data_IF_052652236594
#
_entry.id   IF_052652236594
#
_cell.length_a   1.000
_cell.length_b   1.000
_cell.length_c   1.000
_cell.angle_alpha   90.00
_cell.angle_beta   90.00
_cell.angle_gamma   90.00
#
_symmetry.space_group_name_H-M   'P 1'
#
loop_
_entity.id
_entity.type
_entity.pdbx_description
1 polymer ?
#
# COMPACT_ATOMS: atom_id res chain seq x y z
N UNK A 1 9.51 24.07 -4.62
CA UNK A 1 9.72 22.81 -5.26
C UNK A 1 9.42 22.03 -3.80
N UNK A 2 8.42 20.75 -4.31
CA UNK A 2 8.08 20.19 -2.94
C UNK A 2 9.39 19.24 -2.11
N UNK A 3 9.49 19.39 -1.05
CA UNK A 3 10.76 18.73 -0.51
C UNK A 3 10.72 17.56 -0.50
N UNK A 4 10.06 16.65 -0.86
CA UNK A 4 10.17 15.23 -1.45
C UNK A 4 11.02 14.86 -2.65
N UNK A 5 10.21 15.76 -3.65
CA UNK A 5 11.73 15.87 -4.81
C UNK A 5 12.83 16.22 -4.59
N UNK A 6 13.37 17.21 -3.76
CA UNK A 6 14.31 17.47 -3.57
C UNK A 6 15.26 15.92 -2.79
N UNK A 7 14.45 15.71 -1.80
CA UNK A 7 15.11 14.22 -1.15
C UNK A 7 15.27 12.93 -2.12
N UNK A 8 14.07 12.98 -2.95
CA UNK A 8 14.17 11.83 -3.93
C UNK A 8 15.41 11.55 -5.05
N UNK A 9 15.65 12.99 -5.17
CA UNK A 9 17.07 13.05 -6.22
C UNK A 9 18.17 12.79 -5.21
N UNK A 10 18.32 12.67 -3.84
CA UNK A 10 19.25 12.68 -3.48
C UNK A 10 19.11 11.15 -2.96
N UNK A 11 18.28 10.33 -2.37
CA UNK A 11 17.68 8.96 -2.11
C UNK A 11 18.17 8.11 -3.76
N UNK A 12 17.55 8.70 -4.62
CA UNK A 12 17.68 8.11 -5.84
C UNK A 12 19.64 7.85 -6.36
N UNK A 13 20.46 8.99 -5.91
CA UNK A 13 22.02 9.11 -5.98
C UNK A 13 22.48 8.01 -5.21
N UNK A 14 21.69 7.78 -3.53
CA UNK A 14 22.35 6.80 -2.35
C UNK A 14 22.03 5.19 -2.72
N UNK A 15 20.61 4.90 -3.50
CA UNK A 15 20.25 3.73 -3.91
C UNK A 15 21.43 3.46 -5.13
N UNK A 16 21.80 4.70 -6.00
CA UNK A 16 22.96 3.73 -6.74
C UNK A 16 24.20 3.08 -6.07
N UNK A 17 24.50 1.80 -6.21
CA UNK A 17 25.72 1.57 -5.63
C UNK A 17 25.81 1.15 -4.94
N UNK A 18 27.03 0.67 -4.20
CA UNK A 18 27.26 0.22 -2.95
C UNK A 18 27.11 0.82 -1.38
N UNK A 19 26.78 2.50 -1.92
CA UNK A 19 26.21 3.11 -0.77
C UNK A 19 25.08 2.66 -0.39
N UNK A 20 24.17 2.06 -1.27
CA UNK A 20 22.58 1.00 -0.83
C UNK A 20 22.41 0.49 0.34
N UNK A 21 24.20 -0.07 0.64
CA UNK A 21 23.85 -0.96 2.16
C UNK A 21 24.51 -0.38 2.86
N UNK A 22 24.89 0.83 3.16
CA UNK A 22 25.84 1.75 4.35
C UNK A 22 24.56 1.94 5.25
N UNK A 23 24.80 1.72 6.52
CA UNK A 23 24.07 1.96 7.53
C UNK A 23 24.01 2.97 7.82
N UNK A 24 24.99 3.96 7.48
CA UNK A 24 24.34 5.34 7.96
C UNK A 24 23.59 5.88 6.81
N UNK A 25 22.79 5.71 5.96
CA UNK A 25 22.30 5.81 4.84
C UNK A 25 20.93 5.81 5.77
N UNK A 26 20.69 4.86 6.73
CA UNK A 26 19.29 4.56 7.50
C UNK A 26 18.87 5.80 7.64
N UNK A 27 19.01 6.88 8.68
CA UNK A 27 18.93 7.82 9.05
C UNK A 27 18.28 8.99 7.83
N UNK A 28 19.15 8.72 6.81
CA UNK A 28 18.20 9.52 5.79
C UNK A 28 17.08 8.83 5.12
N UNK A 29 16.82 8.00 5.04
CA UNK A 29 16.01 7.02 4.16
C UNK A 29 14.81 6.74 4.95
N UNK A 30 15.26 6.73 6.56
CA UNK A 30 14.06 6.88 7.56
C UNK A 30 12.91 8.11 7.51
N UNK A 31 13.77 9.31 7.59
CA UNK A 31 13.03 10.21 7.84
C UNK A 31 12.40 10.30 5.70
N UNK A 32 13.08 9.99 4.89
CA UNK A 32 12.16 9.76 3.56
C UNK A 32 10.78 9.18 3.54
N UNK A 33 10.63 8.27 4.68
CA UNK A 33 9.58 7.36 4.70
C UNK A 33 8.88 7.83 5.40
N UNK A 34 9.24 8.52 6.49
CA UNK A 34 8.13 9.89 6.86
C UNK A 34 7.53 10.59 6.08
N UNK A 35 8.68 11.39 5.41
CA UNK A 35 8.24 12.36 4.23
C UNK A 35 7.24 11.64 3.21
N UNK A 36 7.14 10.66 2.95
CA UNK A 36 6.34 9.99 2.05
C UNK A 36 4.85 9.94 2.53
N UNK A 37 4.89 8.95 3.53
CA UNK A 37 3.84 9.64 4.41
C UNK A 37 2.85 10.51 5.01
N UNK A 38 3.56 11.78 4.79
CA UNK A 38 3.14 13.30 5.27
C UNK A 38 2.85 13.93 3.57
N UNK A 39 3.47 13.58 2.81
CA UNK A 39 3.22 13.86 0.92
C UNK A 39 2.38 13.54 0.48
N UNK A 40 2.05 12.15 1.13
CA UNK A 40 1.44 11.21 0.42
C UNK A 40 2.34 10.86 -1.48
N UNK A 41 3.42 10.26 -0.93
CA UNK A 41 4.59 10.24 -1.98
C UNK A 41 5.23 8.86 -1.63
N UNK A 42 5.21 7.95 -2.79
CA UNK A 42 5.68 6.40 -2.50
C UNK A 42 6.88 6.16 -3.16
N UNK A 43 7.76 5.47 -2.92
CA UNK A 43 9.05 5.42 -3.61
C UNK A 43 9.61 3.78 -3.24
N UNK A 44 9.18 2.35 -3.88
CA UNK A 44 9.09 1.49 -3.33
C UNK A 44 10.80 0.66 -3.21
N UNK A 45 11.42 1.32 -4.18
CA UNK A 45 13.16 1.11 -3.95
C UNK A 45 13.63 1.43 -2.85
N UNK A 46 13.36 2.28 -2.43
CA UNK A 46 13.77 3.33 -1.17
C UNK A 46 13.27 2.43 -0.18
N UNK A 47 11.73 2.41 -0.26
CA UNK A 47 11.22 1.47 1.10
C UNK A 47 12.07 -0.12 0.81
N UNK A 48 12.35 -0.86 0.05
CA UNK A 48 13.01 -2.06 -0.22
C UNK A 48 14.28 -1.69 0.54
N UNK A 49 14.90 -1.01 0.14
CA UNK A 49 16.28 -0.77 0.57
C UNK A 49 16.17 -0.18 2.20
N UNK A 50 15.20 0.25 3.28
CA UNK A 50 15.49 0.25 4.05
C UNK A 50 15.26 -1.04 4.90
N UNK A 51 13.93 -2.08 4.65
CA UNK A 51 14.16 -3.36 5.15
C UNK A 51 14.97 -4.12 4.96
N UNK A 52 15.89 -3.65 3.79
CA UNK A 52 17.06 -4.73 3.47
C UNK A 52 18.22 -4.63 4.89
N UNK A 53 18.57 -2.96 5.01
CA UNK A 53 19.47 -2.25 5.68
C UNK A 53 19.04 -2.88 7.02
N UNK A 54 17.48 -3.25 7.72
CA UNK A 54 17.26 -3.79 8.64
C UNK A 54 17.58 -4.99 8.89
N UNK A 55 16.99 -5.77 7.39
CA UNK A 55 17.58 -7.58 7.90
C UNK A 55 18.88 -7.69 8.12
N UNK A 56 20.17 -6.43 7.32
CA UNK A 56 21.71 -6.81 7.51
C UNK A 56 21.59 -6.44 8.51
N UNK A 57 21.23 -4.89 9.72
CA UNK A 57 21.75 -4.65 10.58
C UNK A 57 20.35 -5.15 11.82
N UNK A 58 20.41 -6.07 12.00
CA UNK A 58 19.02 -6.21 13.07
C UNK A 58 18.90 -4.63 14.44
N UNK A 59 20.16 -4.45 14.65
CA UNK A 59 20.51 -3.48 15.84
C UNK A 59 19.59 -1.61 15.29
N UNK A 60 19.22 -1.74 14.14
CA UNK A 60 19.17 -0.71 13.99
C UNK A 60 17.45 -1.12 13.42
N UNK A 61 16.78 -2.14 13.58
CA UNK A 61 15.35 -2.31 12.82
C UNK A 61 14.35 -0.95 14.08
N UNK A 62 13.42 -0.49 13.11
CA UNK A 62 12.41 0.25 13.55
C UNK A 62 11.43 -0.34 13.49
N UNK A 63 9.91 -0.32 14.48
CA UNK A 63 8.83 -1.11 13.81
C UNK A 63 8.08 -0.02 13.56
N UNK A 64 8.02 1.25 13.53
CA UNK A 64 7.32 2.26 13.58
C UNK A 64 7.77 2.33 11.95
N UNK A 65 8.91 2.89 11.14
CA UNK A 65 9.11 2.86 10.26
C UNK A 65 9.00 1.72 9.25
N UNK A 66 8.67 0.51 9.70
CA UNK A 66 8.55 -0.78 9.39
C UNK A 66 7.17 -1.09 9.02
N UNK A 67 5.91 -0.35 10.27
CA UNK A 67 4.71 -0.35 9.77
C UNK A 67 4.28 0.96 8.63
N UNK A 68 5.21 1.79 9.16
CA UNK A 68 5.03 2.67 7.71
C UNK A 68 5.02 2.08 6.52
N UNK A 69 6.34 1.47 6.17
CA UNK A 69 6.87 1.04 4.75
C UNK A 69 5.30 -0.13 4.28
N UNK A 70 4.88 -0.89 5.58
CA UNK A 70 3.94 -2.00 5.18
C UNK A 70 2.53 -1.15 4.96
N UNK A 71 2.01 -0.51 5.88
CA UNK A 71 0.84 0.48 5.58
C UNK A 71 0.52 1.23 3.89
N UNK A 72 2.24 2.54 3.57
CA UNK A 72 2.30 2.28 1.98
C UNK A 72 2.49 1.52 1.19
N UNK A 73 2.85 0.23 1.25
CA UNK A 73 2.31 -0.51 0.31
C UNK A 73 1.35 -1.08 0.40
N UNK A 74 0.27 -0.94 1.01
CA UNK A 74 -1.12 -1.59 1.18
C UNK A 74 -1.73 -0.09 0.37
N UNK A 75 -1.23 0.79 0.25
CA UNK A 75 -2.24 2.17 -0.21
C UNK A 75 -1.73 1.99 -1.58
N UNK A 76 -0.58 1.44 -2.25
CA UNK A 76 -0.41 1.06 -3.61
C UNK A 76 -1.08 -0.39 -4.25
N UNK A 77 -2.11 -0.66 -3.24
CA UNK A 77 -2.91 -2.00 -4.10
C UNK A 77 -3.66 -1.71 -5.28
N UNK A 78 -3.60 -2.40 -6.59
CA UNK A 78 -3.58 -3.91 -6.43
C UNK A 78 -2.04 -4.71 -6.48
N UNK A 79 -1.04 -3.59 -6.80
CA UNK A 79 0.43 -4.33 -6.84
C UNK A 79 0.85 -5.37 -5.68
N UNK A 80 1.98 -6.35 -6.28
CA UNK A 80 2.64 -7.00 -5.50
C UNK A 80 3.59 -6.67 -4.17
N UNK A 81 3.42 -5.62 -4.76
CA UNK A 81 4.42 -4.38 -3.23
C UNK A 81 4.22 -5.26 -1.78
N UNK A 82 3.13 -5.24 -1.11
CA UNK A 82 3.07 -5.48 0.19
C UNK A 82 3.57 -6.87 0.01
N UNK A 83 3.38 -8.22 -0.72
CA UNK A 83 4.29 -9.47 -0.75
C UNK A 83 5.44 -8.98 -0.72
N UNK A 84 6.35 -8.42 -1.57
CA UNK A 84 7.63 -7.87 -1.32
C UNK A 84 7.89 -7.55 0.24
N UNK A 85 7.57 -6.74 0.00
CA UNK A 85 7.79 -5.97 1.61
C UNK A 85 7.58 -7.16 2.58
N UNK A 86 6.64 -7.64 2.35
CA UNK A 86 6.20 -8.71 3.61
C UNK A 86 7.51 -9.96 3.50
N UNK A 87 8.03 -10.38 2.58
CA UNK A 87 9.03 -10.98 2.58
C UNK A 87 10.20 -11.06 2.56
N UNK A 88 10.41 -9.78 2.66
CA UNK A 88 12.03 -8.95 3.20
C UNK A 88 12.15 -8.83 4.85
N UNK A 89 10.77 -9.09 5.28
CA UNK A 89 10.85 -8.83 7.04
C UNK A 89 11.11 -10.02 7.91
N UNK A 90 12.51 -10.37 8.03
CA UNK A 90 12.45 -12.28 8.27
C UNK A 90 11.63 -12.61 8.89
N UNK A 91 11.79 -13.97 9.01
CA UNK A 91 10.87 -14.87 9.46
C UNK A 91 10.54 -14.79 11.19
N UNK A 92 12.09 -14.39 12.04
CA UNK A 92 12.33 -14.26 12.98
C UNK A 92 11.45 -13.29 13.71
N UNK A 93 10.42 -12.36 12.57
CA UNK A 93 10.44 -11.35 13.50
C UNK A 93 8.63 -11.29 13.47
N UNK A 94 8.50 -11.78 12.13
CA UNK A 94 6.72 -12.76 12.05
C UNK A 94 6.30 -13.43 12.45
N UNK A 95 6.28 -13.22 13.61
CA UNK A 95 5.23 -13.80 14.60
C UNK A 95 3.48 -13.40 14.22
N UNK A 96 3.69 -12.98 13.29
CA UNK A 96 2.70 -11.81 13.09
C UNK A 96 1.70 -12.83 12.09
N UNK A 97 0.68 -13.57 12.97
CA UNK A 97 0.02 -14.12 12.09
C UNK A 97 -1.33 -13.27 11.44
N UNK A 98 -1.92 -13.38 9.91
CA UNK A 98 -2.69 -12.76 9.37
C UNK A 98 -4.08 -11.76 10.12
N UNK A 99 -4.69 -12.37 11.31
CA UNK A 99 -5.46 -12.10 12.19
C UNK A 99 -4.57 -10.91 13.15
N UNK A 100 -3.54 -10.87 13.72
CA UNK A 100 -2.65 -10.02 13.80
C UNK A 100 -2.81 -8.70 13.36
N UNK A 101 -2.37 -8.72 12.27
CA UNK A 101 -2.68 -7.71 11.37
C UNK A 101 -3.89 -6.41 11.81
N UNK A 102 -4.59 -6.90 11.64
CA UNK A 102 -6.04 -5.96 12.41
C UNK A 102 -5.68 -5.79 13.81
N UNK A 103 -5.19 -6.88 14.59
CA UNK A 103 -5.20 -6.29 15.77
C UNK A 103 -4.15 -5.44 16.06
N UNK A 104 -2.84 -5.30 15.42
CA UNK A 104 -2.09 -4.61 15.61
C UNK A 104 -2.12 -3.07 14.80
N UNK A 105 -3.02 -3.20 13.98
CA UNK A 105 -3.39 -1.96 13.47
C UNK A 105 -4.15 -1.20 14.53
N UNK A 106 -5.23 -1.83 14.96
CA UNK A 106 -5.88 -1.25 16.19
C UNK A 106 -4.51 -0.80 17.41
N UNK A 107 -3.90 -1.60 17.49
CA UNK A 107 -2.50 -0.85 18.27
C UNK A 107 -1.86 -0.20 18.15
N UNK A 108 -1.67 0.33 16.41
CA UNK A 108 -0.65 1.29 16.11
C UNK A 108 -1.47 2.60 15.54
N UNK A 109 -3.29 2.95 15.67
CA UNK A 109 -4.03 3.32 15.49
C UNK A 109 -2.87 5.32 15.09
N UNK A 110 -2.31 5.15 16.12
CA UNK A 110 -2.16 6.69 15.84
C UNK A 110 -0.95 6.82 14.38
N UNK A 111 -0.51 5.83 13.83
CA UNK A 111 0.22 5.29 13.15
C UNK A 111 -0.11 5.60 11.76
N UNK A 112 -1.37 4.67 11.64
CA UNK A 112 -2.43 5.13 10.48
C UNK A 112 -2.77 6.80 9.98
N UNK A 113 -3.20 7.43 11.33
CA UNK A 113 -3.31 9.36 11.32
C UNK A 113 -2.44 10.04 10.49
N UNK A 114 -1.05 9.48 11.09
CA UNK A 114 0.42 9.74 10.53
C UNK A 114 0.45 9.87 9.15
N UNK A 115 -0.41 8.84 8.17
CA UNK A 115 -0.26 8.67 6.99
C UNK A 115 -1.69 9.24 6.57
N UNK A 116 -1.03 10.32 5.46
CA UNK A 116 -1.61 11.34 4.76
C UNK A 116 -2.37 10.53 3.87
N UNK A 117 -3.48 10.25 3.55
CA UNK A 117 -4.39 9.60 2.84
C UNK A 117 -4.47 8.13 2.61
N UNK A 118 -4.47 7.88 3.35
CA UNK A 118 -4.65 5.95 4.08
C UNK A 118 -6.03 5.60 3.69
N UNK A 119 -7.16 6.41 4.02
CA UNK A 119 -8.09 5.28 4.14
C UNK A 119 -9.04 5.72 2.72
N UNK A 120 -8.42 7.06 2.30
CA UNK A 120 -9.07 7.33 0.63
C UNK A 120 -8.15 6.13 -0.58
N UNK A 121 -6.70 5.49 -0.08
CA UNK A 121 -6.15 4.78 -0.68
C UNK A 121 -6.81 3.32 -0.76
N UNK A 122 -6.97 2.83 0.63
CA UNK A 122 -8.04 1.50 1.03
C UNK A 122 -9.28 2.01 0.45
N UNK A 123 -10.57 2.95 0.65
CA UNK A 123 -11.36 3.08 -0.47
C UNK A 123 -11.11 2.90 -1.87
N UNK A 124 -9.93 3.75 -2.90
CA UNK A 124 -9.60 3.07 -4.10
C UNK A 124 -9.77 1.75 -4.37
N UNK A 125 -8.76 1.01 -3.21
CA UNK A 125 -8.73 -0.59 -3.64
C UNK A 125 -10.31 -0.89 -3.18
N UNK A 126 -10.85 -1.02 -2.44
CA UNK A 126 -12.16 -1.41 -2.33
C UNK A 126 -13.31 -1.03 -3.68
N UNK A 127 -13.34 -0.11 -3.68
CA UNK A 127 -13.93 0.22 -5.22
C UNK A 127 -13.07 -0.24 -6.15
N UNK A 128 -11.75 -0.73 -7.00
CA UNK A 128 -11.37 -1.84 -7.81
C UNK A 128 -12.18 -2.63 -7.47
N UNK A 129 -11.64 -3.25 -6.77
CA UNK A 129 -12.68 -4.80 -5.77
C UNK A 129 -14.14 -4.91 -6.38
N UNK A 130 -14.27 -4.22 -6.09
CA UNK A 130 -15.80 -3.40 -6.17
C UNK A 130 -16.20 -3.64 -8.00
N UNK A 131 -15.29 -3.07 -8.39
CA UNK A 131 -15.29 -2.45 -10.05
C UNK A 131 -15.42 -3.71 -10.86
N UNK A 132 -14.90 -5.16 -10.51
CA UNK A 132 -14.34 -6.50 -10.89
C UNK A 132 -15.60 -7.40 -10.20
N UNK A 133 -15.71 -7.28 -9.26
CA UNK A 133 -16.24 -8.34 -8.49
C UNK A 133 -18.17 -8.43 -8.80
N UNK A 134 -18.47 -7.16 -8.58
CA UNK A 134 -19.88 -6.81 -8.72
C UNK A 134 -20.39 -6.45 -9.85
N UNK A 135 -21.78 -6.44 -10.51
CA UNK A 135 -22.99 -6.25 -11.54
C UNK A 135 -23.23 -4.70 -10.96
N UNK A 136 -24.37 -5.38 -10.06
CA UNK A 136 -25.07 -4.30 -9.24
C UNK A 136 -24.84 -4.99 -7.95
N UNK A 137 -24.41 -3.77 -7.32
CA UNK A 137 -24.48 -3.84 -5.52
C UNK A 137 -25.23 -2.62 -4.87
N UNK A 138 -26.09 -3.32 -3.68
CA UNK A 138 -26.81 -2.50 -2.77
C UNK A 138 -26.24 -1.22 -1.93
N UNK A 139 -26.89 -0.20 -2.58
CA UNK A 139 -26.17 1.16 -1.97
C UNK A 139 -25.48 1.11 -0.07
N UNK A 140 -26.28 0.69 0.44
CA UNK A 140 -26.06 0.20 2.14
C UNK A 140 -25.20 -0.58 2.10
N UNK A 141 -24.58 -1.42 0.99
CA UNK A 141 -23.85 -2.81 1.56
C UNK A 141 -22.20 -2.12 0.82
N UNK A 142 -22.48 -0.58 -0.36
CA UNK A 142 -21.61 -0.18 -0.76
C UNK A 142 -21.19 0.96 0.33
N UNK A 143 -21.78 1.60 1.16
CA UNK A 143 -21.67 2.11 1.80
C UNK A 143 -20.84 1.85 3.38
N UNK A 144 -21.60 0.36 4.26
CA UNK A 144 -20.79 -0.21 5.24
C UNK A 144 -19.31 -0.77 4.81
N UNK A 145 -18.96 -0.72 3.34
CA UNK A 145 -18.06 -1.75 2.78
C UNK A 145 -16.62 -0.28 2.72
N UNK A 146 -16.91 1.08 2.34
CA UNK A 146 -16.35 2.16 2.10
C UNK A 146 -16.19 2.59 3.72
N UNK A 147 -16.81 1.95 4.84
CA UNK A 147 -16.40 2.28 6.38
C UNK A 147 -17.70 3.71 6.89
N UNK A 148 -18.58 2.99 6.32
CA UNK A 148 -20.10 4.06 6.99
C UNK A 148 -19.68 5.18 6.70
N UNK A 149 -19.63 5.08 5.23
CA UNK A 149 -19.62 6.82 4.46
C UNK A 149 -21.43 7.57 4.36
N UNK A 150 -21.04 8.57 4.29
CA UNK A 150 -22.12 9.73 4.43
C UNK A 150 -22.82 9.25 3.25
N UNK A 151 -24.39 9.44 2.94
CA UNK A 151 -24.68 9.50 1.61
C UNK A 151 -23.94 10.72 0.42
N UNK A 152 -23.52 11.99 1.04
CA UNK A 152 -22.91 12.54 -0.02
C UNK A 152 -21.39 12.23 -0.24
N UNK A 153 -20.70 11.58 0.33
CA UNK A 153 -19.10 11.18 0.33
C UNK A 153 -19.24 10.20 -0.53
N UNK A 154 -20.53 9.23 -0.44
CA UNK A 154 -20.55 8.20 -1.01
C UNK A 154 -20.65 8.42 -2.69
N UNK A 155 -21.69 9.36 -3.07
CA UNK A 155 -21.78 9.86 -4.22
C UNK A 155 -20.87 10.66 -4.84
N UNK A 156 -19.63 11.21 -4.50
CA UNK A 156 -18.70 11.46 -4.53
C UNK A 156 -17.78 10.51 -5.08
N UNK A 157 -17.50 9.18 -4.46
CA UNK A 157 -16.96 8.08 -4.81
C UNK A 157 -18.01 7.30 -5.69
N UNK A 158 -18.93 7.76 -6.06
CA UNK A 158 -19.38 6.87 -6.84
C UNK A 158 -19.38 7.55 -8.43
N UNK A 159 -19.40 9.30 -8.25
CA UNK A 159 -19.12 9.60 -9.84
C UNK A 159 -17.92 9.87 -10.10
N UNK A 160 -16.80 9.10 -9.14
CA UNK A 160 -15.30 9.08 -9.60
C UNK A 160 -15.20 7.64 -10.49
N UNK A 161 -15.61 6.85 -9.98
CA UNK A 161 -16.03 5.52 -10.38
C UNK A 161 -16.85 5.51 -12.09
N UNK A 162 -17.75 6.26 -11.87
CA UNK A 162 -18.55 6.13 -12.82
C UNK A 162 -20.15 5.61 -12.85
N UNK A 163 -20.15 5.17 -11.33
CA UNK A 163 -21.29 4.30 -11.49
C UNK A 163 -22.51 4.96 -11.24
N UNK A 164 -23.57 4.17 -11.25
CA UNK A 164 -24.85 4.89 -11.21
C UNK A 164 -26.05 4.59 -10.64
N UNK A 165 -26.54 5.11 -10.09
CA UNK A 165 -27.81 4.07 -8.79
C UNK A 165 -29.05 4.24 -9.88
N UNK A 166 -29.50 3.08 -9.75
CA UNK A 166 -30.82 2.66 -10.43
C UNK A 166 -31.93 2.47 -9.64
N UNK A 167 -32.93 3.03 -10.40
CA UNK A 167 -34.81 3.69 -9.75
C UNK A 167 -35.20 2.77 -7.95
N UNK A 168 -34.38 1.21 -8.33
CA UNK A 168 -34.37 0.38 -7.11
C UNK A 168 -33.60 0.35 -6.36
N UNK A 169 -32.63 1.58 -5.91
CA UNK A 169 -31.78 1.94 -4.95
C UNK A 169 -30.28 1.05 -5.10
N UNK A 170 -30.24 0.34 -6.34
CA UNK A 170 -28.95 -0.31 -6.24
C UNK A 170 -28.00 0.43 -7.29
N UNK A 171 -26.71 0.10 -7.21
CA UNK A 171 -25.88 1.13 -7.82
C UNK A 171 -25.34 -0.17 -9.09
N UNK A 172 -25.37 0.69 -10.25
CA UNK A 172 -24.55 -0.46 -11.50
C UNK A 172 -23.20 -0.51 -11.43
N UNK A 173 -22.30 -0.95 -11.22
CA UNK A 173 -20.58 -0.93 -11.18
C UNK A 173 -20.78 -1.58 -12.64
N UNK A 174 -20.45 -2.57 -13.26
CA UNK A 174 -20.55 -2.91 -14.83
C UNK A 174 -21.24 -4.06 -15.64
N UNK A 175 -21.57 -3.76 -16.38
CA UNK A 175 -22.02 -4.78 -17.28
C UNK A 175 -21.30 -5.98 -17.78
N UNK A 176 -22.54 -6.71 -17.94
CA UNK A 176 -22.25 -8.75 -17.98
C UNK A 176 -20.68 -8.99 -18.88
N UNK A 177 -21.07 -8.52 -20.25
CA UNK A 177 -19.91 -8.27 -21.26
C UNK A 177 -18.38 -7.78 -20.60
N UNK A 178 -17.99 -7.05 -19.96
CA UNK A 178 -16.57 -6.90 -19.76
C UNK A 178 -16.42 -7.46 -18.24
N UNK A 179 -17.48 -8.29 -17.89
CA UNK A 179 -16.74 -9.11 -16.47
C UNK A 179 -16.26 -10.55 -17.34
N UNK A 180 -16.45 -10.57 -18.31
CA UNK A 180 -16.49 -12.29 -18.89
C UNK A 180 -14.69 -12.47 -19.31
N UNK A 181 -14.33 -11.26 -19.71
CA UNK A 181 -12.93 -11.32 -19.67
C UNK A 181 -12.00 -11.45 -17.87
N UNK A 182 -11.05 -12.79 -17.81
CA UNK A 182 -10.66 -12.80 -16.12
C UNK A 182 -9.75 -11.52 -16.12
N UNK A 183 -10.09 -10.57 -14.84
CA UNK A 183 -9.24 -9.92 -14.20
C UNK A 183 -8.68 -9.91 -13.01
N UNK A 184 -7.36 -10.25 -12.60
CA UNK A 184 -6.84 -10.56 -11.97
C UNK A 184 -6.93 -9.55 -10.64
N UNK A 185 -7.46 -10.06 -9.68
CA UNK A 185 -7.70 -8.98 -8.98
C UNK A 185 -6.32 -8.86 -7.73
N UNK A 186 -5.37 -9.49 -7.31
CA UNK A 186 -3.80 -9.82 -7.28
C UNK A 186 -3.40 -9.79 -8.50
N UNK A 187 -2.03 -8.95 -8.97
CA UNK A 187 -1.18 -9.19 -9.38
C UNK A 187 -0.46 -10.16 -9.06
N UNK A 188 -0.12 -11.11 -10.12
CA UNK A 188 0.60 -12.28 -9.51
C UNK A 188 2.24 -12.09 -9.36
N UNK A 189 3.10 -12.18 -8.27
CA UNK A 189 4.42 -12.84 -8.48
C UNK A 189 5.00 -13.50 -9.67
N UNK A 190 5.67 -12.79 -10.77
CA UNK A 190 6.48 -13.94 -11.30
C UNK A 190 7.94 -14.22 -10.82
N UNK A 191 8.53 -14.95 -11.11
CA UNK A 191 9.60 -15.26 -10.40
C UNK A 191 11.01 -14.56 -10.67
N UNK A 192 10.95 -13.73 -12.16
CA UNK A 192 11.66 -12.41 -12.14
C UNK A 192 11.35 -11.75 -11.21
N UNK A 193 9.94 -11.05 -11.60
CA UNK A 193 9.85 -9.87 -10.23
C UNK A 193 10.71 -10.06 -8.66
N UNK A 194 10.86 -11.53 -8.30
CA UNK A 194 11.29 -11.99 -6.79
C UNK A 194 12.70 -12.20 -7.20
N UNK A 195 13.22 -12.99 -8.12
CA UNK A 195 14.46 -12.82 -8.26
C UNK A 195 15.59 -11.84 -8.56
N UNK A 196 15.64 -10.70 -8.93
CA UNK A 196 15.79 -9.46 -9.23
C UNK A 196 16.00 -9.05 -7.74
N UNK A 197 15.50 -9.04 -6.78
CA UNK A 197 15.12 -9.02 -5.39
C UNK A 197 16.17 -9.58 -4.23
N UNK A 198 15.92 -11.17 -5.17
CA UNK A 198 16.54 -12.52 -4.24
C UNK A 198 17.95 -12.19 -4.41
N UNK A 199 18.40 -12.10 -6.09
CA UNK A 199 19.86 -11.94 -6.57
C UNK A 199 20.59 -10.95 -5.41
N UNK A 200 20.04 -10.17 -5.31
CA UNK A 200 20.79 -8.64 -4.40
C UNK A 200 21.02 -9.39 -2.96
N UNK A 201 20.51 -10.28 -2.49
CA UNK A 201 20.58 -10.57 -1.16
C UNK A 201 21.81 -12.20 -0.61
N UNK A 202 22.27 -12.57 -1.63
CA UNK A 202 23.21 -13.38 -1.69
C UNK A 202 24.35 -12.39 -1.65
#
# INVERSE_FOLDING_TARGET
MAVFEQMRANVGKLLKGIDRYNPENLATLERYVETQAKENAYDLEANLAVLKLYQFNPAFFQTTVTAQILLKALTNLPHTDFTLCKCMIDQAHVSFQPPDLTQALDENMDLLEGITGFEDSVRKFICHVVGITYQHIDRWLLAEMLGDLTDNQLKVWMSKYGWSADESGQIFICSQEESIKPKNIVEKIDFDSVSSIMASSQ
#
